data_IF_653135281044
#
_entry.id   IF_653135281044
#
_cell.length_a   1.000
_cell.length_b   1.000
_cell.length_c   1.000
_cell.angle_alpha   90.00
_cell.angle_beta   90.00
_cell.angle_gamma   90.00
#
_symmetry.space_group_name_H-M   'P 1'
#
loop_
_entity.id
_entity.type
_entity.pdbx_description
1 polymer ?
#
# COMPACT_ATOMS: atom_id res chain seq x y z
N UNK A 1 -23.60 -3.45 35.04
CA UNK A 1 -23.68 -4.65 34.84
C UNK A 1 -22.89 -4.10 33.10
N UNK A 2 -21.38 -3.96 33.18
CA UNK A 2 -20.68 -3.50 31.88
C UNK A 2 -20.82 -4.37 30.77
N UNK A 3 -21.20 -3.56 29.46
CA UNK A 3 -20.67 -4.32 28.43
C UNK A 3 -20.95 -2.87 27.40
N UNK A 4 -19.49 -2.50 27.54
CA UNK A 4 -18.95 -1.75 26.65
C UNK A 4 -18.58 -2.51 24.88
N UNK A 5 -19.31 -2.85 24.03
CA UNK A 5 -19.14 -3.15 22.98
C UNK A 5 -17.71 -2.46 22.39
N UNK A 6 -16.54 -2.74 22.30
CA UNK A 6 -15.18 -2.83 22.17
C UNK A 6 -15.47 -3.06 20.36
N UNK A 7 -15.70 -2.11 19.76
CA UNK A 7 -15.21 -2.29 18.36
C UNK A 7 -14.00 -2.36 18.48
N UNK A 8 -13.61 -3.70 18.62
CA UNK A 8 -12.17 -3.90 18.21
C UNK A 8 -12.19 -4.32 16.73
N UNK A 9 -12.05 -2.96 15.91
CA UNK A 9 -11.88 -3.04 14.00
C UNK A 9 -10.90 -3.77 14.22
N UNK A 10 -11.80 -5.45 13.54
CA UNK A 10 -10.79 -6.09 12.60
C UNK A 10 -10.65 -4.79 11.60
N UNK A 11 -9.23 -4.93 11.85
CA UNK A 11 -8.79 -4.69 10.75
C UNK A 11 -8.07 -5.75 10.38
N UNK A 12 -8.72 -6.19 9.67
CA UNK A 12 -8.96 -7.66 8.77
C UNK A 12 -7.10 -7.27 8.36
N UNK A 13 -6.35 -7.93 8.71
CA UNK A 13 -4.84 -8.50 8.66
C UNK A 13 -4.83 -8.56 7.13
N UNK A 14 -4.12 -7.24 6.90
CA UNK A 14 -4.19 -6.58 5.41
C UNK A 14 -2.84 -7.26 4.79
N UNK A 15 -3.29 -8.23 3.90
CA UNK A 15 -1.23 -8.84 3.48
C UNK A 15 -0.65 -7.55 2.75
N UNK A 16 -1.68 -6.40 2.43
CA UNK A 16 -0.90 -5.34 1.37
C UNK A 16 0.44 -4.67 2.55
N UNK A 17 -0.03 -5.04 4.24
CA UNK A 17 0.23 -4.15 5.36
C UNK A 17 1.44 -4.86 5.73
N UNK A 18 2.18 -5.89 5.10
CA UNK A 18 3.34 -6.76 6.49
C UNK A 18 3.97 -6.85 5.12
N UNK A 19 5.56 -7.10 4.93
CA UNK A 19 6.82 -7.19 3.83
C UNK A 19 6.01 -8.91 3.58
N UNK A 20 6.44 -9.51 2.85
CA UNK A 20 5.85 -10.57 2.09
C UNK A 20 6.90 -11.79 1.96
N UNK A 21 6.66 -12.57 2.67
CA UNK A 21 8.11 -14.18 3.00
C UNK A 21 8.18 -14.96 1.99
N UNK A 22 7.36 -14.95 0.89
CA UNK A 22 7.32 -15.55 -0.12
C UNK A 22 8.71 -15.89 -1.40
N UNK A 23 8.57 -16.97 -1.96
CA UNK A 23 9.88 -16.51 -2.52
C UNK A 23 9.68 -15.43 -3.50
N UNK A 24 10.41 -14.78 -3.94
CA UNK A 24 10.91 -13.90 -4.67
C UNK A 24 10.24 -12.75 -5.12
N UNK A 25 9.26 -12.58 -3.07
CA UNK A 25 8.35 -11.29 -3.38
C UNK A 25 7.15 -11.92 -4.07
N UNK A 26 6.76 -13.19 -3.86
CA UNK A 26 5.56 -13.01 -5.02
C UNK A 26 4.08 -12.60 -3.81
N UNK A 27 3.27 -12.15 -4.51
CA UNK A 27 2.04 -12.25 -3.97
C UNK A 27 1.54 -13.05 -3.54
N UNK A 28 1.52 -12.82 -2.07
CA UNK A 28 0.58 -14.59 -1.14
C UNK A 28 -0.96 -14.02 -1.52
N UNK A 29 -1.66 -14.67 -3.00
CA UNK A 29 -2.64 -15.07 -3.42
C UNK A 29 -3.60 -15.62 -2.59
N UNK A 30 -3.41 -16.47 -1.83
CA UNK A 30 -4.10 -17.47 -1.36
C UNK A 30 -4.71 -16.29 -0.06
N UNK A 31 -4.03 -15.30 0.38
CA UNK A 31 -4.65 -14.16 1.53
C UNK A 31 -5.10 -13.47 1.21
N UNK A 32 -4.74 -12.89 -0.39
CA UNK A 32 -5.30 -11.00 -0.67
C UNK A 32 -6.77 -11.78 -0.80
N UNK A 33 -8.17 -10.64 -0.71
CA UNK A 33 -9.39 -10.86 -0.88
C UNK A 33 -9.86 -9.45 -1.32
N UNK A 34 -10.75 -9.52 -2.08
CA UNK A 34 -11.45 -7.96 -2.70
C UNK A 34 -11.64 -6.81 -1.61
N UNK A 35 -11.51 -7.04 -0.85
CA UNK A 35 -11.97 -6.10 0.66
C UNK A 35 -10.72 -5.92 0.96
N UNK A 36 -9.19 -5.84 0.89
CA UNK A 36 -8.44 -5.62 1.64
C UNK A 36 -8.08 -4.19 0.10
N UNK A 37 -8.41 -4.39 -1.10
CA UNK A 37 -8.03 -3.36 -2.08
C UNK A 37 -8.36 -1.74 -1.45
N UNK A 38 -9.43 -2.01 -1.60
CA UNK A 38 -10.40 -0.60 -0.93
C UNK A 38 -9.32 0.18 0.22
N UNK A 39 -8.76 -0.92 1.22
CA UNK A 39 -8.32 -0.05 2.46
C UNK A 39 -6.45 0.06 1.99
N UNK A 40 -6.20 -0.73 1.31
CA UNK A 40 -5.25 -0.81 0.61
C UNK A 40 -4.49 0.70 -0.10
N UNK A 41 -5.66 0.73 -1.10
CA UNK A 41 -5.20 2.00 -2.04
C UNK A 41 -5.12 3.16 -1.20
N UNK A 42 -6.19 3.54 -0.23
CA UNK A 42 -6.21 4.64 0.76
C UNK A 42 -5.16 4.75 1.34
N UNK A 43 -4.43 3.24 2.16
CA UNK A 43 -3.07 3.70 2.80
C UNK A 43 -2.11 4.16 1.94
N UNK A 44 -1.67 3.58 0.83
CA UNK A 44 -0.58 3.42 -0.46
C UNK A 44 -0.85 5.04 -0.71
N UNK A 45 -1.73 5.44 -1.25
CA UNK A 45 -1.94 6.99 -1.72
C UNK A 45 -1.91 8.00 -0.62
N UNK A 46 -1.98 7.59 0.63
CA UNK A 46 -1.31 8.35 1.75
C UNK A 46 0.26 8.34 1.97
N UNK A 47 0.29 7.00 2.23
CA UNK A 47 1.64 7.09 2.70
C UNK A 47 3.05 7.93 0.98
N UNK A 48 2.24 7.60 -0.12
CA UNK A 48 2.80 8.39 -1.21
C UNK A 48 2.65 9.89 -0.66
N UNK A 49 1.51 10.53 -0.56
CA UNK A 49 1.05 11.82 -0.03
C UNK A 49 2.48 12.39 0.63
N UNK A 50 2.24 11.41 1.46
CA UNK A 50 3.23 11.79 3.20
C UNK A 50 5.41 11.99 2.31
N UNK A 51 5.32 10.74 1.51
CA UNK A 51 6.52 10.57 0.75
C UNK A 51 6.55 12.16 -0.03
N UNK A 52 5.74 12.34 -1.09
CA UNK A 52 6.09 13.90 -1.73
C UNK A 52 6.10 14.99 -1.33
N UNK A 53 5.44 14.76 0.06
CA UNK A 53 5.49 15.91 0.93
C UNK A 53 6.58 16.41 1.65
N UNK A 54 7.50 15.02 2.15
CA UNK A 54 8.83 15.02 2.52
C UNK A 54 9.83 15.68 1.33
N UNK A 55 9.66 15.25 0.32
CA UNK A 55 10.44 15.32 -0.94
C UNK A 55 10.39 17.96 -1.41
N UNK A 56 8.86 17.68 -0.97
CA UNK A 56 8.45 19.48 -1.11
C UNK A 56 9.02 20.10 -0.06
N UNK A 57 8.94 19.62 1.03
CA UNK A 57 9.35 20.06 2.26
C UNK A 57 10.80 20.42 2.29
N UNK A 58 11.48 19.42 1.89
CA UNK A 58 13.21 19.56 1.60
C UNK A 58 13.71 20.96 1.19
N UNK A 59 14.31 21.82 2.96
CA UNK A 59 14.84 22.77 2.38
C UNK A 59 16.50 22.30 2.05
N UNK A 60 16.86 21.98 1.77
CA UNK A 60 18.45 21.16 1.18
C UNK A 60 18.65 21.72 -0.34
N UNK A 61 19.09 22.69 -1.01
CA UNK A 61 20.04 22.60 -2.37
C UNK A 61 18.95 21.42 -3.51
N UNK A 62 18.05 21.65 -4.07
CA UNK A 62 17.49 20.48 -5.45
C UNK A 62 18.96 20.15 -5.96
N UNK A 63 18.85 18.52 -5.85
CA UNK A 63 20.01 17.59 -6.49
C UNK A 63 18.91 16.66 -6.84
N UNK A 64 19.37 15.77 -8.03
CA UNK A 64 18.79 13.93 -8.27
C UNK A 64 18.80 13.32 -7.16
N UNK A 65 19.38 13.38 -6.27
CA UNK A 65 19.18 12.09 -4.74
C UNK A 65 17.76 12.74 -4.60
N UNK A 66 17.96 14.29 -4.48
CA UNK A 66 16.76 14.45 -2.67
C UNK A 66 14.98 14.58 -4.16
N UNK A 67 15.19 14.96 -5.21
CA UNK A 67 14.31 14.94 -6.13
C UNK A 67 13.92 14.18 -6.89
N UNK A 68 14.77 13.56 -7.86
CA UNK A 68 14.39 12.82 -8.86
C UNK A 68 14.31 11.06 -8.18
N UNK A 69 15.28 10.87 -7.73
CA UNK A 69 15.80 9.63 -7.29
C UNK A 69 14.84 9.23 -6.30
N UNK A 70 14.69 10.49 -4.88
CA UNK A 70 13.59 10.40 -4.14
C UNK A 70 11.75 10.34 -4.68
N UNK A 71 11.75 10.88 -5.27
CA UNK A 71 10.20 10.76 -6.70
C UNK A 71 10.02 9.30 -6.99
N UNK A 72 11.38 9.23 -7.57
CA UNK A 72 11.43 7.62 -8.48
C UNK A 72 11.22 6.26 -7.47
N UNK A 73 11.53 6.41 -6.27
CA UNK A 73 11.09 5.72 -5.20
C UNK A 73 9.85 5.73 -4.20
N UNK A 74 9.21 6.67 -4.56
CA UNK A 74 7.88 7.34 -4.17
C UNK A 74 6.89 6.47 -4.17
N UNK A 75 5.86 6.38 -4.13
CA UNK A 75 4.61 5.01 -4.35
C UNK A 75 4.87 3.81 -4.14
N UNK A 76 5.70 3.48 -3.99
CA UNK A 76 6.00 1.52 -4.18
C UNK A 76 4.91 0.75 -3.49
N UNK A 77 4.18 1.18 -2.63
CA UNK A 77 2.82 0.33 -2.27
C UNK A 77 2.06 0.31 -2.82
N UNK A 78 1.88 1.87 -3.48
CA UNK A 78 1.20 2.43 -4.42
C UNK A 78 0.86 0.94 -6.03
N UNK A 79 2.36 1.01 -6.32
CA UNK A 79 2.39 0.70 -7.21
C UNK A 79 2.12 -0.94 -6.64
N UNK A 80 2.80 -1.56 -6.12
CA UNK A 80 2.55 -3.15 -5.45
C UNK A 80 0.70 -3.20 -5.65
N UNK A 81 -0.17 -2.27 -5.02
CA UNK A 81 -1.28 -2.75 -4.73
C UNK A 81 -1.86 -2.66 -6.42
N UNK A 82 -1.34 -2.19 -6.78
CA UNK A 82 -2.17 -1.36 -8.51
C UNK A 82 -1.88 -2.77 -9.32
N UNK A 83 -0.41 -3.03 -9.26
CA UNK A 83 0.12 -4.34 -10.13
C UNK A 83 -0.96 -5.72 -10.04
N UNK A 84 -1.11 -5.80 -8.34
CA UNK A 84 -1.89 -6.80 -7.91
C UNK A 84 -3.40 -6.79 -8.54
N UNK A 85 -4.11 -5.85 -8.42
CA UNK A 85 -5.34 -5.21 -8.34
C UNK A 85 -5.46 -5.82 -9.76
N UNK A 86 -4.92 -5.16 -10.83
CA UNK A 86 -4.97 -4.98 -12.15
C UNK A 86 -4.66 -6.21 -12.69
N UNK A 87 -3.67 -7.10 -12.54
CA UNK A 87 -3.39 -8.42 -12.48
C UNK A 87 -4.67 -8.97 -12.20
N UNK A 88 -5.52 -9.28 -11.50
CA UNK A 88 -6.70 -9.74 -11.22
C UNK A 88 -7.85 -9.22 -11.71
N UNK A 89 -7.77 -8.05 -11.95
CA UNK A 89 -8.70 -7.49 -13.10
C UNK A 89 -8.88 -7.67 -14.56
N UNK A 90 -8.04 -8.49 -14.90
CA UNK A 90 -7.35 -8.52 -16.43
C UNK A 90 -7.35 -10.66 -16.87
N UNK A 91 -7.11 -10.93 -15.15
CA UNK A 91 -7.52 -12.08 -15.58
C UNK A 91 -8.44 -13.09 -15.49
N UNK A 92 -9.14 -12.28 -13.83
CA UNK A 92 -9.94 -13.21 -12.65
C UNK A 92 -10.97 -12.06 -12.10
N UNK A 93 -11.72 -11.58 -12.73
CA UNK A 93 -12.92 -10.57 -12.23
C UNK A 93 -13.92 -11.59 -11.49
N UNK A 94 -14.23 -11.21 -10.67
CA UNK A 94 -15.34 -12.04 -9.96
C UNK A 94 -16.85 -11.15 -10.63
N UNK A 95 -17.91 -11.59 -10.87
CA UNK A 95 -19.42 -11.64 -11.01
C UNK A 95 -19.74 -11.30 -10.76
#
# INVERSE_FOLDING_TARGET
>A
MTTGCNQRKEVAENPFFEEWETPYGVPPFDRIRPEHFLPAFQRAMSIQEAEIDAIKSNGDQPSFENVILAYDRSGLMLEQVGLVFNMLCSADVND
#
